data_IF_311627971185
#
_entry.id   IF_311627971185
#
_cell.length_a   1.000
_cell.length_b   1.000
_cell.length_c   1.000
_cell.angle_alpha   90.00
_cell.angle_beta   90.00
_cell.angle_gamma   90.00
#
_symmetry.space_group_name_H-M   'P 1'
#
loop_
_entity.id
_entity.type
_entity.pdbx_description
1 polymer ?
#
# COMPACT_ATOMS: atom_id res chain seq x y z
N UNK A 1 9.30 -7.15 -26.63
CA UNK A 1 8.81 -6.48 -25.39
C UNK A 1 8.83 -7.08 -23.91
N UNK A 2 9.15 -7.29 -23.00
CA UNK A 2 9.16 -8.21 -21.91
C UNK A 2 8.53 -7.81 -21.08
N UNK A 3 7.44 -8.06 -20.27
CA UNK A 3 6.21 -8.28 -19.50
C UNK A 3 6.55 -8.08 -18.23
N UNK A 4 6.68 -7.33 -17.77
CA UNK A 4 7.20 -7.18 -16.13
C UNK A 4 6.28 -8.05 -15.04
N UNK A 5 6.76 -8.81 -14.26
CA UNK A 5 5.97 -9.99 -13.39
C UNK A 5 5.29 -9.04 -12.37
N UNK A 6 4.13 -9.02 -12.26
CA UNK A 6 3.01 -8.56 -11.22
C UNK A 6 4.01 -8.12 -9.82
N UNK A 7 5.17 -9.42 -9.59
CA UNK A 7 6.00 -9.03 -8.30
C UNK A 7 7.12 -7.78 -8.51
N UNK A 8 7.26 -7.50 -9.61
CA UNK A 8 7.94 -6.96 -9.77
C UNK A 8 7.50 -5.25 -9.71
N UNK A 9 5.86 -5.16 -10.34
CA UNK A 9 5.23 -3.71 -10.16
C UNK A 9 4.87 -3.57 -9.17
N UNK A 10 4.85 -4.31 -8.05
CA UNK A 10 4.32 -4.49 -6.82
C UNK A 10 5.58 -3.79 -6.30
N UNK A 11 6.45 -4.30 -6.58
CA UNK A 11 7.94 -3.83 -5.74
C UNK A 11 8.23 -2.27 -6.02
N UNK A 12 8.31 -1.89 -7.36
CA UNK A 12 8.55 -0.48 -7.67
C UNK A 12 7.20 0.15 -7.09
N UNK A 13 5.72 -0.25 -6.80
CA UNK A 13 4.90 0.81 -6.43
C UNK A 13 4.95 1.21 -4.66
N UNK A 14 5.76 0.05 -4.30
CA UNK A 14 5.98 0.20 -2.67
C UNK A 14 7.07 1.37 -3.42
N UNK A 15 7.94 1.16 -3.34
CA UNK A 15 9.04 1.74 -3.66
C UNK A 15 8.34 3.53 -3.74
N UNK A 16 7.78 3.34 -5.21
CA UNK A 16 7.37 4.61 -5.59
C UNK A 16 6.38 5.47 -4.25
N UNK A 17 5.92 4.72 -3.55
CA UNK A 17 4.71 5.44 -2.19
C UNK A 17 5.33 5.80 -1.55
N UNK A 18 7.18 5.18 -1.12
CA UNK A 18 7.59 5.86 0.29
C UNK A 18 8.61 7.03 -0.25
N UNK A 19 8.89 6.61 -1.62
CA UNK A 19 9.73 7.80 -1.99
C UNK A 19 8.61 9.27 -2.06
N UNK A 20 7.39 9.06 -2.50
CA UNK A 20 6.39 10.33 -2.45
C UNK A 20 6.01 10.68 -0.96
N UNK A 21 5.97 9.74 -0.04
CA UNK A 21 5.81 9.94 1.51
C UNK A 21 7.11 10.68 2.29
N UNK A 22 8.37 10.17 1.76
CA UNK A 22 9.22 11.09 1.75
C UNK A 22 9.95 12.46 1.03
N UNK A 23 9.05 12.89 -0.07
CA UNK A 23 9.10 13.96 -0.31
C UNK A 23 7.85 14.85 -0.22
N UNK A 24 6.61 13.88 0.67
CA UNK A 24 5.86 15.13 0.95
C UNK A 24 6.60 15.51 2.60
N UNK A 25 6.70 14.66 3.54
CA UNK A 25 7.59 14.84 4.34
C UNK A 25 8.24 15.94 4.63
N UNK A 26 9.54 16.46 3.58
CA UNK A 26 10.74 16.97 2.92
C UNK A 26 10.12 18.16 2.92
N UNK A 27 9.16 18.56 1.98
CA UNK A 27 8.29 19.37 1.62
C UNK A 27 7.64 19.99 2.56
N UNK A 28 6.94 19.28 3.96
CA UNK A 28 6.15 19.98 5.05
C UNK A 28 7.28 20.15 6.16
N UNK A 29 8.73 19.43 5.93
CA UNK A 29 9.63 20.42 6.96
C UNK A 29 10.00 21.64 6.35
N UNK A 30 10.09 21.71 5.24
CA UNK A 30 10.64 22.66 4.15
C UNK A 30 9.29 23.86 4.80
N UNK A 31 8.36 23.93 4.40
CA UNK A 31 7.15 24.71 5.21
C UNK A 31 6.86 25.26 6.07
N UNK A 32 7.52 24.27 7.30
CA UNK A 32 6.83 24.38 8.64
C UNK A 32 8.74 25.17 8.92
N UNK A 33 10.04 25.49 8.46
CA UNK A 33 10.78 26.32 8.18
C UNK A 33 10.79 27.52 7.75
N UNK A 34 10.36 27.86 6.57
CA UNK A 34 9.75 29.16 6.34
C UNK A 34 8.82 29.71 6.70
N UNK A 35 7.56 28.90 7.10
CA UNK A 35 6.77 29.96 8.53
C UNK A 35 7.61 30.35 9.48
N UNK A 36 8.47 29.63 10.48
CA UNK A 36 9.41 30.15 11.19
C UNK A 36 10.11 31.27 11.28
N UNK A 37 10.85 31.34 9.65
CA UNK A 37 11.72 32.24 9.63
C UNK A 37 10.32 33.53 9.11
N UNK A 38 9.33 33.45 8.63
CA UNK A 38 8.30 34.66 8.13
C UNK A 38 8.08 35.42 9.82
N UNK A 39 7.41 34.44 10.31
CA UNK A 39 7.56 34.61 11.60
C UNK A 39 8.30 35.57 12.54
N UNK A 40 9.48 35.33 12.51
CA UNK A 40 11.09 36.06 12.98
C UNK A 40 10.81 37.11 12.24
N UNK A 41 11.03 36.95 10.91
CA UNK A 41 10.33 38.43 10.31
C UNK A 41 9.64 39.59 10.52
N UNK A 42 8.49 39.03 10.49
CA UNK A 42 7.44 39.69 11.16
C UNK A 42 7.36 40.20 12.60
N UNK A 43 8.19 39.48 13.57
CA UNK A 43 8.58 39.92 14.92
C UNK A 43 9.19 41.09 15.10
N UNK A 44 10.75 40.79 13.88
CA UNK A 44 11.45 41.91 13.93
C UNK A 44 10.69 43.30 13.02
N UNK A 45 10.02 43.14 12.51
CA UNK A 45 9.00 44.25 11.98
C UNK A 45 8.56 45.36 12.86
N UNK A 46 7.80 43.93 14.16
CA UNK A 46 6.90 44.49 15.14
C UNK A 46 7.51 45.44 16.10
N UNK A 47 8.84 44.71 16.73
CA UNK A 47 9.62 45.36 17.25
C UNK A 47 9.87 46.45 16.85
N UNK A 48 10.61 46.80 15.91
CA UNK A 48 11.21 47.83 15.17
C UNK A 48 10.13 49.03 14.60
N UNK A 49 8.97 48.63 14.61
CA UNK A 49 7.41 49.79 14.41
C UNK A 49 7.37 50.14 15.88
N UNK A 50 8.07 50.06 16.68
CA UNK A 50 7.56 50.32 18.41
C UNK A 50 8.28 51.24 18.96
N UNK A 51 9.48 51.04 18.06
CA UNK A 51 10.71 51.53 18.37
C UNK A 51 10.59 53.38 18.26
N UNK A 52 11.06 54.13 18.91
CA UNK A 52 11.31 55.84 18.49
C UNK A 52 12.65 56.02 17.51
N UNK A 53 12.03 57.00 16.94
CA UNK A 53 13.81 57.91 16.40
C UNK A 53 13.77 57.06 15.13
N UNK A 54 13.20 55.87 14.42
CA UNK A 54 13.54 54.83 13.57
C UNK A 54 13.89 55.64 12.31
N UNK A 55 14.83 55.26 11.00
CA UNK A 55 14.82 55.87 9.49
C UNK A 55 13.47 54.92 9.08
N UNK A 56 12.82 55.56 7.65
CA UNK A 56 12.01 54.84 6.94
C UNK A 56 12.52 54.08 6.05
N UNK A 57 14.34 54.26 5.51
CA UNK A 57 15.10 52.99 4.63
C UNK A 57 14.82 51.87 5.66
N UNK A 58 15.82 51.77 7.03
CA UNK A 58 15.17 50.36 7.82
C UNK A 58 13.54 49.62 7.84
N UNK A 59 12.59 50.36 8.11
CA UNK A 59 11.10 50.09 8.42
C UNK A 59 10.90 49.56 6.58
N UNK A 60 11.38 50.43 5.63
CA UNK A 60 11.25 49.60 4.35
C UNK A 60 11.67 48.56 4.04
N UNK A 61 12.95 48.21 4.35
CA UNK A 61 13.70 47.13 4.37
C UNK A 61 13.34 46.07 4.99
N UNK A 62 12.98 46.33 6.47
CA UNK A 62 12.38 44.94 6.79
C UNK A 62 10.87 44.55 6.58
N UNK A 63 9.91 45.41 6.44
CA UNK A 63 9.14 45.22 5.16
C UNK A 63 9.01 44.36 4.18
N UNK A 64 9.67 44.24 3.32
CA UNK A 64 10.85 43.79 1.94
C UNK A 64 11.42 42.79 2.99
N UNK A 65 11.75 42.06 3.82
CA UNK A 65 12.39 41.15 4.53
C UNK A 65 11.02 40.16 4.57
N UNK A 66 10.19 40.58 4.98
CA UNK A 66 8.98 40.13 5.64
C UNK A 66 8.20 39.62 4.34
N UNK A 67 7.96 40.45 3.18
CA UNK A 67 7.38 40.14 2.19
C UNK A 67 8.05 38.92 1.07
N UNK A 68 9.34 38.89 0.98
CA UNK A 68 9.90 37.63 0.66
C UNK A 68 10.06 36.76 1.35
N UNK A 69 9.79 36.86 2.36
CA UNK A 69 9.67 35.25 3.68
C UNK A 69 8.11 34.75 2.94
N UNK A 70 7.23 35.84 3.03
CA UNK A 70 5.95 35.27 2.90
C UNK A 70 5.46 34.66 1.54
N UNK A 71 6.15 35.47 0.31
CA UNK A 71 6.17 34.64 -0.73
C UNK A 71 6.76 33.58 -0.87
N UNK A 72 8.17 32.96 -0.26
CA UNK A 72 8.90 31.84 0.28
C UNK A 72 7.69 30.68 0.92
N UNK A 73 7.26 31.03 1.78
CA UNK A 73 6.08 30.51 2.58
C UNK A 73 5.32 30.11 1.63
N UNK A 74 4.31 31.05 0.79
CA UNK A 74 3.64 30.32 -0.60
C UNK A 74 4.03 29.59 -1.12
N UNK A 75 5.00 29.38 -1.48
CA UNK A 75 5.83 29.03 -2.90
C UNK A 75 5.81 27.47 -1.88
N UNK A 76 6.65 27.10 -1.21
CA UNK A 76 6.46 25.97 0.10
C UNK A 76 4.88 25.23 0.35
N UNK A 77 3.99 26.04 0.60
CA UNK A 77 2.56 25.30 0.35
C UNK A 77 1.93 24.91 -0.61
N UNK A 78 2.64 25.81 -2.05
CA UNK A 78 1.94 25.04 -3.20
C UNK A 78 2.52 23.55 -3.62
N UNK A 79 4.27 23.71 -3.46
CA UNK A 79 4.93 22.47 -3.11
C UNK A 79 4.59 21.37 -2.04
N UNK A 80 4.33 21.69 -1.01
CA UNK A 80 3.55 20.45 0.36
C UNK A 80 2.40 19.79 -0.34
N UNK A 81 1.17 20.66 -1.35
CA UNK A 81 0.06 20.59 -1.67
C UNK A 81 0.00 19.38 -2.74
N UNK A 82 1.11 19.79 -3.82
CA UNK A 82 0.87 18.99 -4.77
C UNK A 82 1.59 17.65 -4.44
N UNK A 83 2.95 18.06 -3.28
CA UNK A 83 2.93 16.69 -2.76
C UNK A 83 1.85 15.44 -2.12
N UNK A 84 1.15 16.31 -1.30
CA UNK A 84 0.24 15.70 -0.46
C UNK A 84 -1.11 14.91 -1.62
N UNK A 85 -0.91 15.73 -2.60
CA UNK A 85 -2.13 15.19 -3.78
C UNK A 85 -1.26 13.87 -4.39
N UNK A 86 -0.21 14.18 -4.77
CA UNK A 86 0.59 12.94 -5.49
C UNK A 86 0.55 11.67 -4.44
N UNK A 87 1.14 12.12 -3.23
CA UNK A 87 0.62 10.69 -2.29
C UNK A 87 -0.79 10.33 -2.11
N UNK A 88 -2.26 11.04 -2.03
CA UNK A 88 -3.29 10.38 -2.22
C UNK A 88 -3.41 9.93 -3.33
N UNK A 89 -2.65 9.99 -4.56
CA UNK A 89 -2.93 10.02 -6.10
C UNK A 89 -2.16 8.51 -6.04
N UNK A 90 -1.31 8.27 -5.52
CA UNK A 90 -0.39 7.15 -5.42
C UNK A 90 -0.95 5.60 -4.80
N UNK A 91 -1.45 6.53 -3.66
CA UNK A 91 -1.86 5.15 -2.35
C UNK A 91 -3.37 4.89 -3.29
N UNK A 92 -4.40 5.57 -4.53
CA UNK A 92 -5.32 5.32 -4.90
C UNK A 92 -4.99 4.01 -5.82
N UNK A 93 -3.88 4.78 -6.84
CA UNK A 93 -3.64 3.25 -7.54
C UNK A 93 -3.33 2.08 -6.97
N UNK A 94 -2.39 2.34 -5.86
CA UNK A 94 -1.97 1.79 -5.06
C UNK A 94 -2.92 0.21 -4.92
N UNK A 95 -4.52 0.87 -4.20
CA UNK A 95 -5.40 0.30 -3.66
C UNK A 95 -6.32 -0.30 -4.86
N UNK A 96 -5.89 0.08 -6.43
CA UNK A 96 -6.73 -0.07 -7.52
C UNK A 96 -5.90 -1.82 -7.95
N UNK A 97 -4.45 -1.50 -7.71
CA UNK A 97 -3.65 -2.39 -8.31
C UNK A 97 -3.98 -3.97 -7.23
N UNK A 98 -3.99 -3.72 -5.90
CA UNK A 98 -4.07 -4.62 -5.07
C UNK A 98 -5.11 -5.45 -5.27
N UNK A 99 -6.60 -4.66 -5.37
CA UNK A 99 -7.81 -5.06 -5.52
C UNK A 99 -7.86 -5.47 -6.55
N UNK A 100 -7.18 -5.59 -7.99
CA UNK A 100 -7.42 -6.32 -9.45
C UNK A 100 -6.64 -7.32 -8.91
N UNK A 101 -5.41 -7.68 -8.15
CA UNK A 101 -4.66 -8.72 -8.47
C UNK A 101 -5.44 -9.43 -6.91
N UNK A 102 -6.02 -9.20 -6.17
CA UNK A 102 -7.43 -9.85 -5.41
C UNK A 102 -8.17 -10.20 -5.96
N UNK A 103 -8.65 -9.75 -7.75
CA UNK A 103 -9.86 -10.17 -7.73
C UNK A 103 -9.29 -11.19 -8.87
N UNK A 104 -8.39 -11.38 -9.61
CA UNK A 104 -7.82 -12.39 -10.65
C UNK A 104 -7.60 -13.13 -9.79
N UNK A 105 -7.27 -13.39 -8.09
CA UNK A 105 -6.38 -14.72 -7.69
C UNK A 105 -7.83 -16.03 -7.54
N UNK A 106 -8.94 -15.46 -6.94
CA UNK A 106 -10.03 -15.74 -6.69
C UNK A 106 -10.36 -17.34 -7.76
N UNK A 107 -10.55 -16.49 -9.18
CA UNK A 107 -10.98 -17.26 -10.36
C UNK A 107 -9.64 -18.92 -10.55
N UNK A 108 -8.72 -17.98 -10.61
CA UNK A 108 -7.24 -18.48 -10.80
C UNK A 108 -7.10 -19.77 -9.49
N UNK A 109 -7.48 -19.47 -8.31
CA UNK A 109 -7.70 -20.78 -7.51
C UNK A 109 -8.79 -21.52 -7.44
N UNK A 110 -9.84 -21.34 -7.80
CA UNK A 110 -10.93 -22.01 -7.87
C UNK A 110 -10.37 -22.92 -9.62
N UNK A 111 -10.49 -22.17 -10.32
CA UNK A 111 -10.03 -22.85 -11.76
C UNK A 111 -8.63 -24.09 -11.03
N UNK A 112 -8.02 -23.72 -10.14
CA UNK A 112 -6.67 -25.00 -9.84
C UNK A 112 -7.79 -25.82 -8.90
N UNK A 113 -8.59 -25.45 -8.06
CA UNK A 113 -9.04 -26.87 -7.07
C UNK A 113 -10.31 -27.48 -8.29
N UNK A 114 -10.61 -26.75 -9.48
CA UNK A 114 -11.57 -27.54 -10.03
C UNK A 114 -11.03 -28.31 -10.96
N UNK A 115 -9.47 -27.62 -11.55
CA UNK A 115 -8.55 -29.01 -11.75
C UNK A 115 -8.19 -30.40 -11.23
N UNK A 116 -8.07 -29.76 -9.94
CA UNK A 116 -7.19 -30.40 -8.80
C UNK A 116 -8.48 -31.74 -8.54
N UNK A 117 -9.57 -31.25 -8.67
CA UNK A 117 -10.74 -32.18 -8.12
C UNK A 117 -11.11 -33.14 -9.31
N UNK A 118 -11.03 -32.77 -10.58
CA UNK A 118 -11.09 -33.49 -11.78
C UNK A 118 -10.12 -34.73 -11.82
N UNK A 119 -8.97 -34.20 -11.36
CA UNK A 119 -7.57 -35.25 -11.58
C UNK A 119 -7.89 -36.21 -10.65
N UNK A 120 -8.09 -36.11 -8.78
CA UNK A 120 -8.99 -37.13 -8.19
C UNK A 120 -10.05 -37.80 -8.54
N UNK A 121 -11.10 -37.59 -9.46
CA UNK A 121 -12.47 -38.37 -9.60
C UNK A 121 -11.94 -39.80 -10.26
N UNK A 122 -11.04 -39.68 -11.16
CA UNK A 122 -11.21 -41.15 -12.00
C UNK A 122 -10.68 -42.66 -10.87
N UNK A 123 -10.29 -42.34 -9.80
CA UNK A 123 -9.85 -43.42 -8.64
C UNK A 123 -10.95 -44.33 -8.22
N UNK A 124 -12.04 -44.05 -8.39
CA UNK A 124 -12.61 -44.53 -7.14
C UNK A 124 -14.24 -45.04 -7.67
N UNK A 125 -14.76 -45.38 -9.32
CA UNK A 125 -15.27 -45.81 -9.58
C UNK A 125 -14.96 -47.19 -10.34
N UNK A 126 -15.03 -48.11 -9.90
CA UNK A 126 -14.92 -49.66 -11.10
C UNK A 126 -14.07 -51.00 -10.52
N UNK A 127 -14.37 -51.44 -9.36
CA UNK A 127 -14.29 -53.31 -9.05
C UNK A 127 -14.97 -53.70 -8.89
N UNK A 128 -15.89 -53.99 -9.39
CA UNK A 128 -17.05 -55.67 -8.70
C UNK A 128 -16.21 -57.09 -9.22
N UNK A 129 -16.82 -57.96 -8.91
CA UNK A 129 -16.20 -58.99 -9.73
C UNK A 129 -15.10 -59.88 -9.94
N UNK A 130 -15.16 -60.92 -9.30
CA UNK A 130 -14.73 -62.50 -9.56
C UNK A 130 -13.78 -63.26 -9.13
N UNK A 131 -14.10 -64.66 -8.89
CA UNK A 131 -13.03 -65.64 -9.18
C UNK A 131 -12.09 -65.28 -7.40
N UNK A 132 -12.13 -66.65 -7.00
CA UNK A 132 -12.52 -68.01 -6.36
C UNK A 132 -10.94 -68.63 -6.39
N UNK A 133 -10.63 -69.36 -5.53
CA UNK A 133 -10.08 -70.33 -4.93
C UNK A 133 -9.63 -71.01 -3.51
N UNK A 134 -10.00 -71.75 -2.86
CA UNK A 134 -9.79 -72.02 -1.27
C UNK A 134 -8.70 -73.34 -1.69
N UNK A 135 -8.40 -74.20 -0.74
CA UNK A 135 -8.14 -74.59 0.96
C UNK A 135 -7.29 -73.77 1.83
N UNK A 136 -7.35 -73.66 3.06
CA UNK A 136 -8.19 -74.80 4.15
C UNK A 136 -8.47 -74.10 5.48
N UNK A 137 -8.17 -74.68 6.39
CA UNK A 137 -8.82 -75.95 7.18
C UNK A 137 -9.98 -76.06 8.38
N UNK A 138 -10.85 -76.90 8.50
CA UNK A 138 -11.71 -77.54 9.73
C UNK A 138 -11.29 -77.09 10.88
N UNK A 139 -12.41 -76.28 11.21
CA UNK A 139 -13.48 -76.63 12.44
C UNK A 139 -14.58 -78.05 12.73
N UNK A 140 -14.68 -79.13 13.63
CA UNK A 140 -15.73 -79.32 13.59
C UNK A 140 -16.92 -79.29 14.61
N UNK A 141 -18.25 -78.97 14.06
CA UNK A 141 -19.30 -79.49 14.22
C UNK A 141 -19.93 -80.11 15.31
N UNK A 142 -20.94 -80.16 16.13
CA UNK A 142 -21.86 -79.55 16.36
C UNK A 142 -23.42 -79.15 17.17
N UNK A 143 -24.38 -78.98 16.67
CA UNK A 143 -26.26 -79.12 17.01
C UNK A 143 -26.51 -78.97 18.90
N UNK A 144 -27.41 -78.60 19.65
CA UNK A 144 -28.64 -78.41 18.16
C UNK A 144 -29.74 -77.52 19.11
N UNK A 145 -30.47 -76.71 18.40
CA UNK A 145 -31.50 -76.07 19.16
C UNK A 145 -33.13 -77.28 18.82
N UNK A 146 -33.54 -77.07 20.09
CA UNK A 146 -35.01 -77.32 19.75
C UNK A 146 -35.87 -76.44 20.56
N UNK A 147 -36.14 -75.72 19.90
CA UNK A 147 -38.25 -75.94 19.66
C UNK A 147 -38.53 -74.98 21.12
#
# INVERSE_FOLDING_TARGET
MTTASPKTVRAELADALDASRIARETAERELHRSIALRSRAAEALERTARRPGLDESERARLRAEYAAADHVVAERRAVFEKRQEFERAASVVARAFEAEATSASPLAAALLQLVGSKRGGTARHGALASGRTAPAARVRSPRPRTA
#
